data_IF_907308289129
#
_entry.id   IF_907308289129
#
_cell.length_a   1.000
_cell.length_b   1.000
_cell.length_c   1.000
_cell.angle_alpha   90.00
_cell.angle_beta   90.00
_cell.angle_gamma   90.00
#
_symmetry.space_group_name_H-M   'P 1'
#
loop_
_entity.id
_entity.type
_entity.pdbx_description
1 polymer ?
#
# COMPACT_ATOMS: atom_id res chain seq x y z
N UNK A 1 -6.72 -17.42 11.25
CA UNK A 1 -5.49 -17.36 11.12
C UNK A 1 -5.07 -16.16 10.30
N UNK A 2 -4.04 -14.82 10.99
CA UNK A 2 -3.60 -14.11 9.95
C UNK A 2 -2.46 -14.30 8.92
N UNK A 3 -2.10 -14.01 7.64
CA UNK A 3 -1.33 -13.98 6.89
C UNK A 3 -0.06 -12.71 6.84
N UNK A 4 1.03 -12.86 7.52
CA UNK A 4 1.50 -11.70 7.90
C UNK A 4 2.10 -11.45 6.30
N UNK A 5 1.87 -10.08 5.42
CA UNK A 5 2.88 -9.77 4.21
C UNK A 5 3.72 -8.68 4.29
N UNK A 6 4.59 -8.22 3.36
CA UNK A 6 4.51 -6.95 2.66
C UNK A 6 4.31 -6.63 1.42
N UNK A 7 4.34 -5.53 1.24
CA UNK A 7 4.09 -4.69 -0.49
C UNK A 7 4.93 -4.06 -0.66
N UNK A 8 5.65 -4.38 -1.28
CA UNK A 8 6.30 -3.43 -2.81
C UNK A 8 5.76 -3.02 -3.99
N UNK A 9 5.32 -1.57 -4.15
CA UNK A 9 4.32 -0.96 -5.36
C UNK A 9 4.62 0.05 -5.63
N UNK A 10 4.31 0.76 -7.21
CA UNK A 10 5.02 1.52 -7.31
C UNK A 10 3.16 2.59 -7.38
N UNK A 11 2.51 3.34 -6.36
CA UNK A 11 0.94 3.17 -6.84
C UNK A 11 0.13 3.76 -7.75
N UNK A 12 -0.06 3.19 -8.80
CA UNK A 12 -1.23 3.65 -9.73
C UNK A 12 -2.42 3.19 -9.49
N UNK A 13 -3.63 3.72 -10.37
CA UNK A 13 -4.87 3.08 -10.50
C UNK A 13 -5.57 1.79 -9.83
N UNK A 14 -4.66 1.31 -10.37
CA UNK A 14 -4.56 -0.31 -10.37
C UNK A 14 -4.04 -1.12 -8.50
N UNK A 15 -3.12 -0.66 -8.50
CA UNK A 15 -2.70 -0.76 -7.10
C UNK A 15 -3.36 -0.16 -6.05
N UNK A 16 -3.88 0.57 -6.51
CA UNK A 16 -4.79 1.53 -4.74
C UNK A 16 -6.47 0.04 -4.43
N UNK A 17 -6.37 -0.43 -5.68
CA UNK A 17 -7.54 -1.83 -5.20
C UNK A 17 -6.60 -2.61 -4.58
N UNK A 18 -5.50 -3.49 -5.10
CA UNK A 18 -4.63 -4.08 -4.47
C UNK A 18 -4.32 -3.86 -3.06
N UNK A 19 -3.95 -2.49 -2.62
CA UNK A 19 -3.79 -2.04 -1.42
C UNK A 19 -4.66 -2.13 -0.56
N UNK A 20 -6.41 -1.64 -1.16
CA UNK A 20 -7.26 -1.28 -0.31
C UNK A 20 -7.65 -3.35 -0.20
N UNK A 21 -7.69 -3.94 -0.69
CA UNK A 21 -7.80 -5.57 -0.63
C UNK A 21 -6.75 -5.91 0.65
N UNK A 22 -5.29 -5.88 0.54
CA UNK A 22 -4.19 -6.02 1.31
C UNK A 22 -4.83 -6.02 2.93
N UNK A 23 -5.45 -4.22 2.86
CA UNK A 23 -6.07 -3.85 3.94
C UNK A 23 -7.11 -4.50 4.89
N UNK A 24 -8.43 -4.71 4.13
CA UNK A 24 -9.45 -5.03 4.29
C UNK A 24 -9.80 -6.37 4.11
N UNK A 25 -8.71 -7.26 3.94
CA UNK A 25 -8.84 -8.65 4.19
C UNK A 25 -8.54 -8.86 5.64
N UNK A 26 -9.66 -9.92 6.09
CA UNK A 26 -9.48 -9.79 7.43
C UNK A 26 -8.14 -11.31 7.67
N UNK A 27 -7.85 -12.06 6.50
CA UNK A 27 -7.01 -13.13 6.89
C UNK A 27 -5.72 -12.77 6.61
N UNK A 28 -5.65 -11.35 5.78
CA UNK A 28 -4.28 -10.64 5.51
C UNK A 28 -4.08 -9.56 6.77
N UNK A 29 -2.32 -9.68 7.31
CA UNK A 29 -2.05 -8.69 7.91
C UNK A 29 -0.56 -7.49 7.38
N UNK A 30 -0.83 -6.87 6.86
CA UNK A 30 -0.10 -5.73 5.90
C UNK A 30 0.35 -5.21 7.22
N UNK A 31 1.68 -5.63 7.55
CA UNK A 31 3.26 -5.22 8.38
C UNK A 31 3.76 -3.69 7.85
N UNK A 32 3.89 -4.02 6.70
CA UNK A 32 4.94 -3.02 6.09
C UNK A 32 4.54 -2.75 4.58
N UNK A 33 4.26 -1.47 3.86
CA UNK A 33 4.86 -1.13 3.15
C UNK A 33 5.53 -0.51 2.56
N UNK A 34 6.64 -0.53 1.10
CA UNK A 34 7.50 -0.01 0.33
C UNK A 34 7.06 0.30 -0.71
N UNK A 35 7.67 1.95 -0.93
CA UNK A 35 7.43 2.21 -2.27
C UNK A 35 8.41 2.06 -3.42
N UNK A 36 8.68 1.47 -4.40
CA UNK A 36 9.46 1.33 -5.87
C UNK A 36 9.38 2.65 -7.07
N UNK A 37 10.25 3.15 -7.33
CA UNK A 37 10.19 3.41 -9.16
C UNK A 37 9.44 3.03 -9.69
N UNK A 38 8.56 3.73 -10.50
CA UNK A 38 8.03 2.57 -11.88
C UNK A 38 7.62 3.70 -13.03
N UNK A 39 6.42 4.08 -12.95
CA UNK A 39 5.57 4.93 -13.97
C UNK A 39 5.89 6.61 -13.36
N UNK A 40 6.17 6.95 -12.65
CA UNK A 40 6.78 8.05 -11.86
C UNK A 40 7.86 7.71 -10.49
N UNK A 41 8.41 9.17 -10.32
CA UNK A 41 9.76 8.99 -9.30
C UNK A 41 9.25 8.38 -8.08
N UNK A 42 9.95 8.16 -7.12
CA UNK A 42 10.12 7.39 -5.98
C UNK A 42 9.44 8.39 -5.17
N UNK A 43 9.87 9.60 -4.87
CA UNK A 43 9.13 10.54 -4.03
C UNK A 43 7.59 11.21 -4.30
N UNK A 44 7.34 10.91 -6.07
CA UNK A 44 5.50 10.49 -6.30
C UNK A 44 4.68 9.19 -5.55
N UNK A 45 5.41 8.11 -6.23
CA UNK A 45 4.64 6.69 -5.58
C UNK A 45 4.52 6.86 -3.98
N UNK A 46 5.75 6.67 -3.10
CA UNK A 46 6.03 7.23 -1.94
C UNK A 46 4.60 8.31 -1.45
N UNK A 47 4.50 9.21 -2.21
CA UNK A 47 3.30 10.52 -1.89
C UNK A 47 2.23 9.62 -2.44
N UNK A 48 1.60 9.29 -2.73
CA UNK A 48 0.52 8.33 -3.69
C UNK A 48 0.31 7.30 -2.29
N UNK A 49 1.23 6.69 -2.13
CA UNK A 49 0.97 5.43 -1.18
C UNK A 49 0.43 6.21 0.24
N UNK A 50 1.09 7.14 0.84
CA UNK A 50 0.43 7.65 2.18
C UNK A 50 -0.32 8.46 1.96
N UNK A 51 -0.76 9.14 0.65
CA UNK A 51 -2.25 9.43 0.20
C UNK A 51 -3.52 8.53 0.25
N UNK A 52 -2.99 7.32 0.08
CA UNK A 52 -3.90 6.25 0.49
C UNK A 52 -4.22 5.90 1.60
N UNK A 53 -2.98 5.92 2.03
CA UNK A 53 -3.16 4.91 3.38
C UNK A 53 -3.65 6.01 4.73
N UNK A 54 -3.63 7.52 3.84
CA UNK A 54 -4.39 8.63 5.00
C UNK A 54 -5.61 8.83 4.90
N UNK A 55 -6.06 8.30 3.25
CA UNK A 55 -7.70 8.12 2.87
C UNK A 55 -8.41 6.97 3.82
N UNK A 56 -7.42 5.92 3.67
CA UNK A 56 -8.09 5.06 4.83
C UNK A 56 -8.16 4.96 6.38
N UNK A 57 -7.45 6.39 6.57
CA UNK A 57 -6.99 6.31 7.80
C UNK A 57 -6.37 4.94 8.87
N UNK A 58 -5.46 4.26 7.91
CA UNK A 58 -4.68 3.50 8.66
C UNK A 58 -3.08 3.92 8.71
N UNK A 59 -2.33 3.14 9.53
CA UNK A 59 -0.83 3.51 10.06
C UNK A 59 -0.11 2.46 9.93
N UNK A 60 0.25 2.29 8.22
CA UNK A 60 0.93 1.14 8.49
C UNK A 60 2.36 1.88 7.60
N UNK A 61 3.52 1.15 8.51
CA UNK A 61 4.79 2.31 8.18
C UNK A 61 5.02 1.65 6.43
#
# INVERSE_FOLDING_TARGET
MHLPIFLDTDPGIDDAVAIAAAIFTPELDLQLMTTVAGNVSVEKTTRNALQLLHFWNVDIP
#
